data_IF_072582260430
#
_entry.id   IF_072582260430
#
_cell.length_a   1.000
_cell.length_b   1.000
_cell.length_c   1.000
_cell.angle_alpha   90.00
_cell.angle_beta   90.00
_cell.angle_gamma   90.00
#
_symmetry.space_group_name_H-M   'P 1'
#
loop_
_entity.id
_entity.type
_entity.pdbx_description
1 polymer ?
#
# COMPACT_ATOMS: atom_id res chain seq x y z
N UNK A 1 -22.61 -71.28 -26.55
CA UNK A 1 -21.49 -70.74 -25.67
C UNK A 1 -20.30 -69.50 -26.06
N UNK A 2 -21.30 -68.71 -26.82
CA UNK A 2 -20.14 -68.00 -27.51
C UNK A 2 -20.79 -66.53 -27.91
N UNK A 3 -21.46 -65.76 -27.23
CA UNK A 3 -21.77 -64.33 -27.24
C UNK A 3 -22.59 -63.70 -26.14
N UNK A 4 -21.66 -64.11 -25.09
CA UNK A 4 -22.23 -63.31 -23.39
C UNK A 4 -20.54 -62.26 -22.98
N UNK A 5 -19.46 -62.00 -23.27
CA UNK A 5 -18.53 -61.57 -23.10
C UNK A 5 -18.50 -59.97 -23.62
N UNK A 6 -19.15 -59.68 -24.78
CA UNK A 6 -18.70 -58.51 -25.50
C UNK A 6 -19.69 -57.24 -24.62
N UNK A 7 -20.09 -57.03 -23.82
CA UNK A 7 -20.90 -56.06 -23.39
C UNK A 7 -20.50 -55.62 -21.73
N UNK A 8 -19.57 -56.40 -21.19
CA UNK A 8 -18.74 -55.80 -19.87
C UNK A 8 -17.55 -54.65 -20.23
N UNK A 9 -17.51 -54.43 -21.09
CA UNK A 9 -15.99 -53.97 -21.52
C UNK A 9 -16.31 -52.67 -21.85
N UNK A 10 -17.41 -52.16 -21.55
CA UNK A 10 -18.00 -50.34 -22.33
C UNK A 10 -18.19 -49.60 -21.23
N UNK A 11 -18.90 -50.54 -20.25
CA UNK A 11 -19.04 -49.94 -18.65
C UNK A 11 -17.98 -49.31 -17.80
N UNK A 12 -16.73 -49.77 -18.53
CA UNK A 12 -15.22 -49.23 -17.21
C UNK A 12 -14.61 -48.17 -18.01
N UNK A 13 -14.96 -48.05 -19.27
CA UNK A 13 -14.28 -46.75 -20.04
C UNK A 13 -15.53 -45.28 -19.59
N UNK A 14 -16.15 -45.05 -18.48
CA UNK A 14 -16.50 -43.94 -17.69
C UNK A 14 -15.39 -43.50 -17.21
N UNK A 15 -14.04 -43.75 -17.37
CA UNK A 15 -13.30 -43.29 -16.70
C UNK A 15 -13.92 -41.63 -16.28
N UNK A 16 -13.92 -41.37 -15.09
CA UNK A 16 -13.95 -40.39 -14.38
C UNK A 16 -14.03 -39.05 -15.41
N UNK A 17 -15.07 -39.03 -15.85
CA UNK A 17 -15.56 -37.37 -16.31
C UNK A 17 -15.96 -36.56 -14.74
N UNK A 18 -14.30 -36.82 -14.39
CA UNK A 18 -14.53 -35.42 -12.61
C UNK A 18 -14.93 -34.46 -13.04
N UNK A 19 -15.99 -33.72 -13.04
CA UNK A 19 -16.72 -32.14 -13.38
C UNK A 19 -15.71 -31.22 -12.78
N UNK A 20 -14.90 -30.73 -14.30
CA UNK A 20 -14.21 -29.84 -13.90
C UNK A 20 -14.28 -28.95 -13.38
N UNK A 21 -13.84 -28.08 -12.04
CA UNK A 21 -14.13 -27.68 -10.96
C UNK A 21 -14.58 -26.14 -11.75
N UNK A 22 -15.26 -25.12 -11.50
CA UNK A 22 -15.61 -24.04 -12.23
C UNK A 22 -14.10 -22.87 -11.04
N UNK A 23 -13.75 -21.88 -11.56
CA UNK A 23 -13.44 -20.60 -10.93
C UNK A 23 -14.54 -20.71 -10.07
N UNK A 24 -15.80 -20.12 -10.38
CA UNK A 24 -16.54 -19.55 -9.25
C UNK A 24 -16.81 -20.80 -7.66
N UNK A 25 -16.50 -22.03 -8.43
CA UNK A 25 -16.83 -23.01 -7.48
C UNK A 25 -15.28 -23.28 -6.63
N UNK A 26 -14.36 -23.35 -7.18
CA UNK A 26 -13.15 -22.88 -6.69
C UNK A 26 -13.20 -21.95 -5.41
N UNK A 27 -13.81 -20.90 -5.53
CA UNK A 27 -13.41 -19.43 -4.96
C UNK A 27 -14.62 -19.60 -4.01
N UNK A 28 -15.40 -20.60 -4.11
CA UNK A 28 -16.66 -20.39 -2.69
C UNK A 28 -15.85 -21.39 -2.06
N UNK A 29 -15.22 -22.67 -2.43
CA UNK A 29 -14.58 -23.53 -1.73
C UNK A 29 -13.33 -23.38 -1.20
N UNK A 30 -12.76 -22.18 -1.10
CA UNK A 30 -11.58 -21.59 -0.51
C UNK A 30 -11.92 -20.46 -0.16
N UNK A 31 -13.31 -20.16 0.40
CA UNK A 31 -13.45 -18.81 1.40
C UNK A 31 -14.24 -19.22 2.36
N UNK A 32 -13.52 -18.14 3.24
CA UNK A 32 -13.76 -17.99 4.93
C UNK A 32 -14.21 -16.39 5.49
N UNK A 33 -14.64 -16.65 5.99
CA UNK A 33 -15.72 -15.25 6.70
C UNK A 33 -15.09 -14.69 7.96
N UNK A 34 -14.90 -13.23 8.30
CA UNK A 34 -14.89 -12.91 9.94
C UNK A 34 -15.55 -11.52 9.33
N UNK A 35 -15.57 -10.83 10.69
CA UNK A 35 -16.65 -9.69 11.00
C UNK A 35 -16.04 -9.02 12.15
N UNK A 36 -16.51 -7.67 12.22
CA UNK A 36 -15.79 -6.92 12.92
C UNK A 36 -17.33 -6.49 14.06
N UNK A 37 -17.10 -6.79 15.46
CA UNK A 37 -18.22 -6.28 16.49
C UNK A 37 -17.56 -6.20 17.85
N UNK A 38 -18.39 -5.43 18.18
CA UNK A 38 -17.50 -4.87 19.92
C UNK A 38 -16.08 -5.00 19.37
N UNK A 39 -15.27 -4.26 18.93
CA UNK A 39 -14.17 -3.43 18.58
C UNK A 39 -13.59 -4.68 18.46
N UNK A 40 -13.79 -5.88 18.26
CA UNK A 40 -12.65 -7.21 17.76
C UNK A 40 -13.35 -7.27 16.09
N UNK A 41 -11.75 -8.28 15.51
CA UNK A 41 -12.22 -9.72 14.30
C UNK A 41 -12.57 -10.41 15.29
N UNK A 42 -13.70 -11.17 14.30
CA UNK A 42 -13.76 -12.37 14.70
C UNK A 42 -14.34 -13.71 13.59
N UNK A 43 -14.02 -14.89 13.23
CA UNK A 43 -14.63 -15.86 12.33
C UNK A 43 -13.01 -16.45 12.04
N UNK A 44 -13.67 -17.61 11.50
CA UNK A 44 -12.52 -18.12 10.91
C UNK A 44 -11.27 -17.99 9.79
N UNK A 45 -12.48 -16.75 9.33
CA UNK A 45 -11.13 -16.09 8.46
C UNK A 45 -10.14 -14.95 8.63
N UNK A 46 -10.60 -14.57 10.37
CA UNK A 46 -10.03 -13.75 11.20
C UNK A 46 -8.42 -14.53 11.70
N UNK A 47 -9.07 -15.86 12.04
CA UNK A 47 -8.34 -16.96 12.89
C UNK A 47 -7.06 -17.47 11.81
N UNK A 48 -7.39 -17.71 10.15
CA UNK A 48 -6.32 -17.70 9.59
C UNK A 48 -5.54 -17.04 9.09
N UNK A 49 -6.38 -15.72 8.84
CA UNK A 49 -5.16 -14.19 8.92
C UNK A 49 -4.32 -14.29 9.79
N UNK A 50 -4.41 -14.38 11.26
CA UNK A 50 -3.47 -14.58 12.25
C UNK A 50 -2.34 -15.13 12.21
N UNK A 51 -3.32 -16.37 11.94
CA UNK A 51 -2.32 -17.87 11.59
C UNK A 51 -0.85 -17.57 10.71
N UNK A 52 -1.06 -17.22 9.65
CA UNK A 52 -0.89 -16.96 8.43
C UNK A 52 0.42 -15.75 8.10
N UNK A 53 -0.22 -14.54 9.29
CA UNK A 53 0.96 -13.38 10.07
C UNK A 53 1.80 -13.90 10.55
N UNK A 54 1.09 -14.58 12.08
CA UNK A 54 2.56 -15.39 12.87
C UNK A 54 3.40 -15.99 11.68
N UNK A 55 2.95 -17.20 10.89
CA UNK A 55 3.92 -17.89 10.45
C UNK A 55 5.09 -16.99 9.54
N UNK A 56 5.25 -15.61 9.36
CA UNK A 56 5.53 -15.29 7.75
C UNK A 56 6.58 -14.12 8.50
N UNK A 57 7.77 -14.01 8.26
CA UNK A 57 8.78 -12.94 8.49
C UNK A 57 7.95 -11.67 7.96
N UNK A 58 7.69 -11.34 6.89
CA UNK A 58 7.63 -10.56 5.69
C UNK A 58 6.17 -10.71 5.68
N UNK A 59 5.06 -9.53 6.07
CA UNK A 59 3.78 -9.52 5.38
C UNK A 59 3.65 -8.21 4.78
N UNK A 60 3.14 -8.74 3.95
CA UNK A 60 2.63 -7.48 3.14
C UNK A 60 1.33 -7.34 2.75
N UNK A 61 0.92 -5.90 2.60
CA UNK A 61 -0.87 -5.64 2.89
C UNK A 61 -1.00 -4.45 1.42
N UNK A 62 -1.32 -5.32 0.62
CA UNK A 62 -1.47 -4.08 -0.43
C UNK A 62 -2.89 -3.66 -0.84
N UNK A 63 -3.07 -2.18 -0.72
CA UNK A 63 -4.48 -2.12 -0.44
C UNK A 63 -4.80 -0.41 -1.93
N UNK A 64 -6.49 -0.98 -1.73
CA UNK A 64 -6.69 -0.08 -1.93
C UNK A 64 -7.37 1.14 -1.20
N UNK A 65 -6.36 2.75 -1.62
CA UNK A 65 -6.66 3.82 -0.61
C UNK A 65 -7.82 4.06 -0.25
N UNK A 66 -7.85 4.93 1.09
CA UNK A 66 -8.42 5.48 1.37
C UNK A 66 -9.83 5.49 2.00
N UNK A 67 -9.90 3.95 2.43
CA UNK A 67 -11.12 3.23 3.41
C UNK A 67 -10.11 3.38 4.82
N UNK A 68 -11.40 3.56 5.68
CA UNK A 68 -11.10 3.65 7.23
C UNK A 68 -10.69 2.09 7.44
N UNK A 69 -11.52 1.11 6.81
CA UNK A 69 -11.54 0.08 6.99
C UNK A 69 -10.25 -0.94 7.33
N UNK A 70 -9.33 -0.60 5.81
CA UNK A 70 -7.91 -1.15 5.97
C UNK A 70 -6.88 -0.64 7.29
N UNK A 71 -6.52 0.54 7.44
CA UNK A 71 -6.18 1.02 9.01
C UNK A 71 -6.85 0.22 10.06
N UNK A 72 -8.68 -0.18 10.27
CA UNK A 72 -8.75 -0.81 10.87
C UNK A 72 -8.21 -2.05 11.07
N UNK A 73 -8.23 -2.86 10.15
CA UNK A 73 -7.56 -4.43 9.91
C UNK A 73 -5.96 -4.24 10.22
N UNK A 74 -5.21 -3.52 9.68
CA UNK A 74 -3.80 -3.11 10.10
C UNK A 74 -3.29 -3.20 11.72
N UNK A 75 -4.23 -2.21 12.24
CA UNK A 75 -4.34 -1.69 13.60
C UNK A 75 -4.52 -3.00 14.68
N UNK A 76 -6.22 -3.97 14.09
CA UNK A 76 -5.72 -5.06 14.73
C UNK A 76 -4.90 -6.08 14.63
N UNK A 77 -4.06 -6.48 13.45
CA UNK A 77 -2.98 -7.39 13.43
C UNK A 77 -1.71 -6.54 14.52
N UNK A 78 -1.46 -5.49 14.34
CA UNK A 78 -0.60 -4.79 15.02
C UNK A 78 -0.94 -5.05 16.54
N UNK A 79 -1.95 -4.84 17.11
CA UNK A 79 -2.73 -4.88 18.13
C UNK A 79 -2.13 -6.79 19.10
N UNK A 80 -2.18 -7.74 18.30
CA UNK A 80 -2.01 -9.33 18.18
C UNK A 80 -0.37 -9.64 17.92
N UNK A 81 0.00 -9.09 17.45
CA UNK A 81 1.55 -9.28 16.94
C UNK A 81 2.56 -8.14 16.36
N UNK A 82 3.43 -8.27 17.78
CA UNK A 82 4.36 -7.09 17.19
C UNK A 82 4.85 -7.15 16.18
N UNK A 83 4.96 -5.92 15.13
CA UNK A 83 6.57 -5.68 13.62
C UNK A 83 7.81 -4.98 14.85
N UNK A 84 8.57 -5.29 14.28
CA UNK A 84 9.81 -4.64 14.44
C UNK A 84 9.84 -3.33 13.43
N UNK A 85 9.24 -3.56 12.58
CA UNK A 85 9.71 -2.75 11.44
C UNK A 85 8.14 -2.69 10.72
N UNK A 86 7.86 -1.40 10.04
CA UNK A 86 6.72 -0.82 9.40
C UNK A 86 7.28 -0.10 8.38
N UNK A 87 7.07 -1.05 7.16
CA UNK A 87 7.57 -0.04 5.42
C UNK A 87 6.30 0.68 5.19
N UNK A 88 6.36 1.94 4.82
CA UNK A 88 5.13 2.21 4.16
C UNK A 88 5.44 3.61 3.01
N UNK A 89 4.21 3.44 2.22
CA UNK A 89 4.17 4.77 0.83
C UNK A 89 4.47 5.98 1.35
N UNK A 90 5.64 6.19 2.65
CA UNK A 90 6.04 7.18 2.39
C UNK A 90 7.39 7.57 2.59
N UNK A 91 7.76 9.06 2.17
CA UNK A 91 9.53 9.01 1.93
C UNK A 91 10.27 8.70 2.70
N UNK A 92 11.35 8.82 2.91
CA UNK A 92 12.46 8.44 4.29
C UNK A 92 12.38 9.76 5.19
N UNK A 93 12.07 11.03 4.07
CA UNK A 93 12.20 12.33 5.40
C UNK A 93 10.94 12.18 5.99
N UNK A 94 9.40 12.36 4.87
CA UNK A 94 8.16 12.54 5.74
C UNK A 94 8.28 11.55 6.77
N UNK A 95 8.33 10.30 6.73
CA UNK A 95 8.33 9.18 7.56
C UNK A 95 9.07 8.73 9.08
N UNK A 96 9.98 10.01 8.74
CA UNK A 96 11.28 10.21 10.30
C UNK A 96 11.02 11.45 10.86
N UNK A 97 10.16 12.74 10.49
CA UNK A 97 9.58 13.50 10.46
C UNK A 97 8.46 13.34 11.83
N UNK A 98 7.46 12.78 11.00
CA UNK A 98 6.43 11.95 12.13
C UNK A 98 6.61 11.77 13.06
N UNK A 99 7.71 10.00 12.49
CA UNK A 99 7.85 9.73 13.78
C UNK A 99 8.37 10.20 14.96
N UNK A 100 9.45 11.50 14.91
CA UNK A 100 9.95 12.30 15.62
C UNK A 100 9.13 13.17 16.11
N UNK A 101 7.98 13.85 15.55
CA UNK A 101 6.92 14.60 16.13
C UNK A 101 6.39 13.65 17.02
N UNK A 102 5.72 12.71 17.02
CA UNK A 102 4.95 11.91 17.49
C UNK A 102 5.95 11.78 18.94
N UNK A 103 7.48 11.30 18.81
CA UNK A 103 7.76 10.94 20.15
C UNK A 103 8.21 12.04 21.16
N UNK A 104 8.47 13.29 20.38
CA UNK A 104 8.60 14.49 20.95
C UNK A 104 8.02 15.71 21.90
N UNK A 105 6.81 15.64 20.20
CA UNK A 105 6.18 16.96 20.91
C UNK A 105 5.03 16.57 22.18
N UNK A 106 4.69 17.30 23.36
CA UNK A 106 3.74 17.26 23.65
C UNK A 106 1.92 17.93 23.04
N UNK A 107 1.34 17.11 23.36
CA UNK A 107 -0.26 16.65 23.03
C UNK A 107 -0.69 17.97 22.73
N UNK A 108 -0.66 19.32 22.98
CA UNK A 108 -0.67 20.90 22.72
C UNK A 108 -0.18 20.60 21.07
N UNK A 109 1.23 21.38 21.06
CA UNK A 109 2.27 21.04 19.96
C UNK A 109 2.17 20.66 19.00
N UNK A 110 1.34 18.76 19.07
CA UNK A 110 1.31 18.32 18.28
C UNK A 110 0.16 18.15 17.79
N UNK A 111 -0.84 18.45 18.21
CA UNK A 111 -2.37 19.71 17.11
C UNK A 111 -2.23 20.57 16.60
N UNK A 112 -1.83 21.55 16.79
CA UNK A 112 -0.72 22.40 16.12
C UNK A 112 0.08 22.10 14.78
N UNK A 113 1.14 21.40 14.93
CA UNK A 113 1.51 20.88 13.93
C UNK A 113 1.02 19.65 13.21
N UNK A 114 0.11 19.44 13.31
CA UNK A 114 -0.77 18.22 12.81
C UNK A 114 -1.74 19.43 11.47
N UNK A 115 -2.61 20.73 12.48
CA UNK A 115 -3.06 21.16 11.64
C UNK A 115 -2.37 22.49 10.78
N UNK A 116 -0.57 22.45 10.33
CA UNK A 116 -0.15 22.97 10.26
C UNK A 116 0.33 22.60 8.52
N UNK A 117 0.62 20.31 9.33
CA UNK A 117 2.03 20.39 7.82
C UNK A 117 0.90 19.04 7.69
N UNK A 118 -0.23 18.37 8.09
CA UNK A 118 -0.53 17.15 8.18
C UNK A 118 -1.27 17.08 6.33
N UNK A 119 -1.85 18.57 5.92
CA UNK A 119 -1.40 18.24 4.50
C UNK A 119 -0.60 17.71 3.46
N UNK A 120 0.66 17.60 4.05
CA UNK A 120 1.99 17.48 3.53
C UNK A 120 2.45 15.43 3.61
N UNK A 121 1.70 14.92 4.60
CA UNK A 121 1.65 14.02 4.55
C UNK A 121 1.24 12.59 3.78
N UNK A 122 0.87 13.04 3.05
CA UNK A 122 0.23 12.24 1.62
C UNK A 122 -1.06 11.10 2.17
N UNK A 123 -0.57 10.06 1.55
CA UNK A 123 -2.07 8.93 2.85
C UNK A 123 -2.20 9.18 3.84
N UNK A 124 -0.78 9.63 4.70
CA UNK A 124 -1.30 10.12 6.11
C UNK A 124 -1.73 11.14 6.99
N UNK A 125 -2.20 11.98 5.77
CA UNK A 125 -3.11 13.06 6.39
C UNK A 125 -4.28 12.67 6.89
N UNK A 126 -4.73 11.12 6.63
CA UNK A 126 -6.28 10.80 6.65
C UNK A 126 -6.03 10.04 8.01
N UNK A 127 -7.06 10.63 9.02
CA UNK A 127 -6.67 10.57 10.94
C UNK A 127 -6.80 8.95 10.67
N UNK A 128 -7.29 7.94 10.49
CA UNK A 128 -7.20 6.68 10.46
C UNK A 128 -5.70 5.85 10.21
N UNK A 129 -5.28 6.42 9.02
CA UNK A 129 -4.06 6.22 8.53
C UNK A 129 -2.56 6.94 9.43
N UNK A 130 -2.87 7.77 10.07
CA UNK A 130 -2.30 8.60 11.12
C UNK A 130 -1.98 8.06 12.28
N UNK A 131 -3.46 7.65 12.85
CA UNK A 131 -3.58 7.29 14.28
C UNK A 131 -2.93 5.68 14.01
N UNK A 132 -3.06 5.04 13.16
CA UNK A 132 -1.91 3.61 12.92
C UNK A 132 -0.45 3.64 13.35
N UNK A 133 -0.52 4.59 12.08
CA UNK A 133 1.07 5.26 12.19
C UNK A 133 1.68 5.54 14.36
N UNK A 134 0.89 6.79 14.57
CA UNK A 134 1.02 6.89 15.76
C UNK A 134 0.85 5.74 16.59
N UNK A 135 0.23 4.83 16.77
CA UNK A 135 0.30 3.78 17.78
C UNK A 135 1.34 3.24 17.13
N UNK A 136 2.00 2.89 15.91
CA UNK A 136 3.07 1.95 15.28
C UNK A 136 4.71 2.57 16.44
N UNK A 137 3.99 4.12 15.91
CA UNK A 137 5.64 4.64 16.43
C UNK A 137 5.83 4.16 18.64
N UNK A 138 4.41 4.41 19.14
CA UNK A 138 4.24 4.52 20.28
C UNK A 138 4.61 3.45 20.73
N UNK A 139 4.31 2.38 20.03
CA UNK A 139 4.76 0.76 20.63
C UNK A 139 6.43 0.40 20.27
N UNK A 140 6.93 1.50 19.71
CA UNK A 140 8.35 1.73 19.10
C UNK A 140 8.56 0.30 17.88
N UNK A 141 8.09 0.41 16.53
CA UNK A 141 7.68 -0.01 15.95
C UNK A 141 8.68 0.89 14.94
N UNK A 142 9.92 0.62 14.44
CA UNK A 142 10.41 1.35 13.41
C UNK A 142 9.65 1.87 12.36
N UNK A 143 9.66 3.13 12.17
CA UNK A 143 8.66 3.42 10.61
C UNK A 143 10.09 3.54 9.60
N UNK A 144 9.86 2.83 8.50
CA UNK A 144 10.48 3.20 6.87
C UNK A 144 9.62 3.59 6.01
N UNK A 145 9.71 4.71 5.39
CA UNK A 145 9.22 5.40 4.84
C UNK A 145 10.50 4.67 3.40
N UNK A 146 9.60 4.63 2.32
CA UNK A 146 10.13 4.18 1.03
C UNK A 146 9.84 4.67 -0.42
N UNK A 147 8.96 5.49 -0.71
CA UNK A 147 8.56 6.26 -1.63
C UNK A 147 9.49 7.18 -2.28
N UNK A 148 8.93 8.13 -2.88
CA UNK A 148 9.65 9.64 -3.70
C UNK A 148 8.54 10.83 -2.77
N UNK A 149 9.21 11.91 -2.35
CA UNK A 149 9.03 12.77 -1.28
C UNK A 149 7.80 13.14 -2.23
N UNK A 150 6.18 13.33 -1.52
CA UNK A 150 5.03 13.62 -2.22
C UNK A 150 5.04 15.26 -2.86
N UNK A 151 4.41 15.17 -3.99
CA UNK A 151 4.09 16.66 -4.47
C UNK A 151 3.74 17.75 -3.91
N UNK A 152 3.17 17.40 -2.54
CA UNK A 152 2.25 18.16 -1.26
C UNK A 152 3.74 18.66 -0.16
N UNK A 153 4.70 17.87 0.02
CA UNK A 153 5.63 17.82 1.17
C UNK A 153 6.91 18.69 0.92
N UNK A 154 6.89 19.76 -0.13
CA UNK A 154 7.97 20.83 -0.59
C UNK A 154 7.63 21.78 0.67
N UNK A 155 6.73 21.66 1.31
CA UNK A 155 7.29 22.41 2.53
C UNK A 155 7.52 22.37 3.68
N UNK A 156 6.49 20.75 4.23
CA UNK A 156 7.68 20.62 5.12
C UNK A 156 9.02 19.92 4.85
N UNK A 157 9.52 19.59 3.69
CA UNK A 157 11.25 19.85 3.56
C UNK A 157 11.64 20.99 3.43
N UNK A 158 11.07 22.37 2.85
CA UNK A 158 11.82 23.76 3.15
C UNK A 158 11.90 24.01 5.01
N UNK A 159 10.84 23.36 5.65
CA UNK A 159 11.15 23.74 6.86
C UNK A 159 11.63 23.05 7.82
N UNK A 160 12.03 21.74 7.36
CA UNK A 160 13.25 20.73 7.80
C UNK A 160 14.43 21.32 7.23
N UNK A 161 14.63 22.03 6.26
CA UNK A 161 15.93 22.51 5.68
C UNK A 161 16.16 23.95 6.37
N UNK A 162 14.86 24.59 6.81
CA UNK A 162 15.38 26.03 7.66
C UNK A 162 15.52 25.82 9.04
N UNK A 163 15.25 24.60 9.56
CA UNK A 163 15.79 24.20 10.64
C UNK A 163 17.58 23.77 10.90
N UNK A 164 17.82 22.96 9.68
CA UNK A 164 19.60 22.45 10.30
C UNK A 164 20.37 23.69 9.40
N UNK A 165 19.56 24.35 8.12
CA UNK A 165 20.71 25.69 7.21
C UNK A 165 21.22 26.51 8.83
N UNK A 166 23.00 26.91 7.83
CA UNK A 166 23.74 27.65 8.16
C UNK A 166 23.53 28.96 7.42
N UNK A 167 23.22 28.54 5.95
CA UNK A 167 23.61 29.48 5.05
C UNK A 167 22.10 30.67 4.36
N UNK A 168 22.61 31.66 4.91
CA UNK A 168 21.45 32.67 5.21
C UNK A 168 20.94 32.96 3.66
N UNK A 169 21.61 32.53 2.27
CA UNK A 169 20.88 32.85 0.96
C UNK A 169 20.21 31.75 0.86
N UNK A 170 20.61 30.27 1.57
CA UNK A 170 19.92 29.35 1.48
C UNK A 170 18.22 29.47 2.49
N UNK A 171 18.18 30.45 4.05
CA UNK A 171 17.19 30.35 4.57
C UNK A 171 16.45 31.30 3.93
N UNK A 172 16.30 32.14 2.76
CA UNK A 172 15.47 33.08 2.21
C UNK A 172 15.05 32.25 1.51
N UNK A 173 15.40 31.39 0.28
CA UNK A 173 14.92 30.06 -0.59
C UNK A 173 13.67 29.33 0.02
N UNK A 174 14.36 28.59 1.69
CA UNK A 174 13.41 27.95 2.16
C UNK A 174 11.91 28.00 2.99
N UNK A 175 12.20 29.71 3.05
CA UNK A 175 10.98 30.62 3.40
C UNK A 175 10.45 31.06 2.56
N UNK A 176 10.81 31.45 0.95
CA UNK A 176 10.05 31.51 -0.26
C UNK A 176 9.41 29.86 -0.63
N UNK A 177 10.05 28.89 0.01
CA UNK A 177 9.45 27.29 -1.02
C UNK A 177 7.78 27.72 -0.15
N UNK A 178 8.55 27.73 1.23
CA UNK A 178 7.56 27.45 2.28
C UNK A 178 6.11 28.39 1.44
N UNK A 179 6.22 29.41 1.57
CA UNK A 179 5.00 30.52 1.52
C UNK A 179 4.44 30.18 0.17
N UNK A 180 5.44 30.08 -1.22
CA UNK A 180 4.81 29.41 -2.07
C UNK A 180 4.47 28.21 -2.02
N UNK A 181 4.32 27.51 -1.38
CA UNK A 181 3.98 25.92 -1.55
C UNK A 181 2.40 25.95 -0.61
N UNK A 182 2.38 26.63 0.46
CA UNK A 182 0.96 26.85 0.90
C UNK A 182 0.00 27.98 -0.05
N UNK A 183 0.54 28.77 -0.80
CA UNK A 183 -0.30 29.42 -1.36
C UNK A 183 -1.10 28.60 -2.70
N UNK A 184 0.11 27.85 -3.29
CA UNK A 184 -0.09 26.96 -4.46
C UNK A 184 -1.37 25.67 -3.69
N UNK A 185 -0.84 25.49 -2.92
CA UNK A 185 -1.52 24.40 -2.07
C UNK A 185 -3.91 24.75 -2.02
N UNK A 186 -3.86 25.72 -1.66
CA UNK A 186 -4.89 26.52 -1.57
C UNK A 186 -5.34 26.23 -3.11
N UNK A 187 -4.77 26.94 -3.85
CA UNK A 187 -5.16 26.97 -5.42
C UNK A 187 -5.35 25.90 -5.87
N UNK A 188 -4.94 24.67 -5.51
CA UNK A 188 -4.58 23.36 -6.01
C UNK A 188 -5.86 22.85 -5.73
N UNK A 189 -5.97 22.80 -4.58
CA UNK A 189 -7.28 22.25 -4.02
C UNK A 189 -8.40 22.97 -4.00
N UNK A 190 -8.82 23.75 -4.52
CA UNK A 190 -9.74 25.03 -4.92
C UNK A 190 -10.10 24.57 -6.48
N UNK A 191 -8.77 23.93 -7.03
CA UNK A 191 -9.22 23.33 -8.73
C UNK A 191 -9.09 24.36 -9.01
N UNK A 192 -7.99 25.71 -9.09
CA UNK A 192 -7.47 27.00 -9.42
C UNK A 192 -6.23 26.90 -9.87
N UNK A 193 -5.18 25.46 -9.57
CA UNK A 193 -3.96 25.91 -9.99
C UNK A 193 -3.38 24.38 -9.43
N UNK A 194 -2.13 24.43 -9.78
CA UNK A 194 -1.08 22.75 -9.88
C UNK A 194 0.05 23.38 -8.49
N UNK A 195 0.40 22.24 -7.76
CA UNK A 195 1.16 21.98 -6.53
C UNK A 195 2.02 23.10 -6.92
N UNK A 196 3.08 23.83 -5.95
CA UNK A 196 3.68 24.45 -6.16
C UNK A 196 5.35 23.92 -6.84
N UNK A 197 5.31 22.24 -6.49
CA UNK A 197 6.33 21.34 -6.77
C UNK A 197 6.59 21.16 -8.21
N UNK A 198 5.11 21.59 -9.16
CA UNK A 198 5.35 21.58 -10.60
C UNK A 198 5.91 22.77 -11.19
N UNK A 199 6.27 23.96 -10.77
CA UNK A 199 6.20 25.29 -11.47
C UNK A 199 7.64 25.38 -11.41
N UNK A 200 7.90 26.19 -12.22
CA UNK A 200 9.23 26.66 -13.08
C UNK A 200 10.48 27.39 -11.75
N UNK A 201 9.43 27.79 -10.87
CA UNK A 201 10.09 28.95 -9.74
C UNK A 201 10.68 27.60 -8.87
N UNK A 202 10.24 26.98 -8.50
CA UNK A 202 10.10 25.24 -7.52
C UNK A 202 11.49 24.92 -8.29
N UNK A 203 11.42 24.70 -9.23
CA UNK A 203 12.66 24.67 -10.18
C UNK A 203 14.27 24.93 -10.51
N UNK A 204 13.80 26.41 -10.65
CA UNK A 204 14.95 27.62 -10.58
C UNK A 204 15.17 28.18 -9.56
N UNK A 205 14.06 27.43 -7.64
CA UNK A 205 14.70 27.06 -6.59
C UNK A 205 15.73 26.55 -5.83
N UNK A 206 15.59 24.75 -6.64
CA UNK A 206 16.38 23.86 -6.54
C UNK A 206 17.74 23.95 -7.34
N UNK A 207 17.64 24.80 -8.87
CA UNK A 207 19.13 25.29 -8.85
C UNK A 207 19.74 26.22 -8.06
N UNK A 208 18.92 27.46 -7.57
CA UNK A 208 20.22 28.42 -6.85
C UNK A 208 20.18 27.52 -5.64
N UNK A 209 19.78 26.85 -4.71
CA UNK A 209 20.02 26.28 -3.80
C UNK A 209 21.21 25.01 -4.23
N UNK A 210 21.27 24.65 -5.51
CA UNK A 210 22.69 23.30 -5.69
C UNK A 210 24.10 24.15 -5.57
N UNK A 211 23.58 25.48 -6.25
CA UNK A 211 25.20 26.79 -6.22
C UNK A 211 25.22 27.05 -4.98
N UNK A 212 24.97 27.05 -3.67
CA UNK A 212 25.18 27.30 -2.63
C UNK A 212 26.07 26.23 -1.83
N UNK A 213 27.11 26.43 -1.20
CA UNK A 213 27.55 25.45 0.05
C UNK A 213 26.62 25.07 1.17
N UNK A 214 26.20 24.03 1.45
CA UNK A 214 25.29 23.73 1.89
C UNK A 214 25.90 22.62 2.72
N UNK A 215 25.28 21.68 3.50
CA UNK A 215 25.89 20.93 4.32
C UNK A 215 25.33 20.02 3.26
N UNK A 216 25.78 18.23 3.80
CA UNK A 216 25.68 16.71 3.18
C UNK A 216 23.84 16.51 3.20
N UNK A 217 23.88 16.89 4.45
CA UNK A 217 22.24 16.26 4.48
C UNK A 217 21.14 17.16 3.78
N UNK A 218 21.45 18.65 3.45
CA UNK A 218 20.66 19.54 2.74
C UNK A 218 20.81 18.95 1.14
N UNK A 219 22.08 18.76 0.66
CA UNK A 219 22.45 18.34 -0.48
C UNK A 219 21.75 17.00 -1.13
N UNK A 220 21.55 16.37 0.07
CA UNK A 220 21.11 14.59 -0.28
C UNK A 220 19.48 14.69 -0.33
N UNK A 221 18.65 16.06 0.55
CA UNK A 221 17.34 16.29 0.37
C UNK A 221 16.97 16.95 -0.73
N UNK A 222 17.76 18.12 -1.30
CA UNK A 222 17.44 19.03 -2.75
C UNK A 222 17.96 17.71 -3.82
N UNK A 223 18.88 16.99 -3.64
CA UNK A 223 18.78 15.79 -4.92
C UNK A 223 17.45 14.99 -5.05
N UNK A 224 16.93 14.35 -3.87
CA UNK A 224 15.52 13.71 -3.56
C UNK A 224 14.49 14.44 -4.09
N UNK A 225 14.20 15.91 -3.79
CA UNK A 225 13.26 16.81 -3.86
C UNK A 225 13.48 16.59 -6.07
N UNK A 226 14.98 17.22 -6.30
CA UNK A 226 14.81 17.13 -7.87
C UNK A 226 14.60 15.74 -8.31
N UNK A 227 14.94 14.79 -7.96
CA UNK A 227 14.44 13.21 -8.15
C UNK A 227 12.88 13.09 -8.22
N UNK A 228 12.51 13.53 -7.46
CA UNK A 228 10.86 13.33 -6.98
C UNK A 228 10.13 13.87 -8.04
N UNK A 229 10.45 15.08 -8.53
CA UNK A 229 10.14 16.07 -9.34
C UNK A 229 10.40 15.43 -10.67
N UNK A 230 11.50 15.16 -10.74
CA UNK A 230 11.55 14.40 -12.11
C UNK A 230 10.21 13.33 -12.36
N UNK A 231 10.62 12.38 -11.36
CA UNK A 231 9.65 11.22 -11.61
C UNK A 231 7.52 11.51 -11.90
N UNK A 232 7.42 13.05 -11.09
CA UNK A 232 6.14 13.24 -11.34
C UNK A 232 5.72 13.69 -12.84
N UNK A 233 6.95 14.58 -13.28
CA UNK A 233 7.15 15.41 -14.58
C UNK A 233 7.25 14.43 -15.61
N UNK A 234 7.80 13.42 -15.51
CA UNK A 234 7.80 12.80 -16.83
C UNK A 234 6.90 11.58 -16.36
N UNK A 235 6.40 11.30 -14.99
CA UNK A 235 5.41 9.79 -15.21
C UNK A 235 5.88 8.49 -15.06
N UNK A 236 7.29 8.70 -15.06
CA UNK A 236 8.48 7.28 -14.75
C UNK A 236 8.08 6.66 -13.72
N UNK A 237 6.89 5.45 -13.66
CA UNK A 237 6.85 4.60 -12.85
C UNK A 237 7.99 3.89 -12.51
N UNK A 238 8.57 3.09 -13.47
CA UNK A 238 9.84 2.85 -13.44
C UNK A 238 10.97 2.92 -12.56
N UNK A 239 11.44 4.29 -12.57
CA UNK A 239 12.02 5.26 -11.71
C UNK A 239 11.66 5.46 -10.61
N UNK A 240 10.27 5.69 -9.85
CA UNK A 240 10.01 5.42 -8.99
C UNK A 240 10.01 3.99 -8.08
N UNK A 241 9.79 2.78 -8.90
CA UNK A 241 10.21 1.70 -8.59
C UNK A 241 11.27 1.35 -7.96
N UNK A 242 12.35 1.69 -8.74
CA UNK A 242 14.04 1.75 -8.39
C UNK A 242 14.10 2.50 -7.72
N UNK A 243 13.65 4.11 -7.26
CA UNK A 243 13.73 4.68 -5.65
C UNK A 243 13.32 3.68 -4.99
N UNK A 244 11.88 3.60 -4.56
CA UNK A 244 11.77 2.68 -4.06
C UNK A 244 12.10 1.03 -3.53
N UNK A 245 13.16 0.35 -4.20
CA UNK A 245 13.62 -0.53 -4.32
C UNK A 245 15.01 -0.16 -3.46
N UNK A 246 15.76 0.50 -3.93
CA UNK A 246 16.88 1.11 -3.52
C UNK A 246 16.42 1.92 -2.20
N UNK A 247 16.03 2.50 -1.89
CA UNK A 247 15.71 3.03 -0.42
C UNK A 247 15.36 2.07 0.64
N UNK A 248 14.49 0.65 0.25
CA UNK A 248 14.80 -0.73 0.87
C UNK A 248 15.59 -1.40 1.10
N UNK A 249 16.32 -1.32 0.25
CA UNK A 249 17.87 -2.13 -0.13
C UNK A 249 19.01 -1.26 0.93
N UNK A 250 18.94 -0.09 1.30
CA UNK A 250 19.63 0.83 2.26
C UNK A 250 19.08 0.44 3.28
N UNK A 251 18.06 -0.38 3.78
CA UNK A 251 17.54 -0.68 5.32
C UNK A 251 17.29 -2.05 5.34
N UNK A 252 18.10 -2.72 4.21
CA UNK A 252 18.42 -4.50 4.25
C UNK A 252 18.36 -5.02 5.86
N UNK A 253 19.22 -4.20 6.35
CA UNK A 253 19.99 -4.83 7.79
C UNK A 253 18.73 -5.28 8.74
N UNK A 254 17.84 -3.87 8.41
CA UNK A 254 16.45 -4.11 9.31
C UNK A 254 15.46 -5.10 8.86
N UNK A 255 15.71 -5.62 7.58
CA UNK A 255 14.62 -7.20 7.16
C UNK A 255 14.94 -8.93 8.00
N UNK A 256 16.38 -8.89 8.34
CA UNK A 256 16.47 -10.15 8.18
C UNK A 256 16.63 -10.56 10.09
N UNK A 257 15.78 -11.28 9.83
CA UNK A 257 15.50 -12.06 11.24
C UNK A 257 14.25 -10.82 12.20
N UNK A 258 13.45 -10.35 11.65
CA UNK A 258 12.86 -9.20 12.00
C UNK A 258 11.31 -9.54 11.55
N UNK A 259 10.27 -8.82 12.58
CA UNK A 259 8.91 -9.20 11.39
C UNK A 259 8.68 -8.28 11.00
N UNK A 260 8.27 -8.12 10.18
CA UNK A 260 8.03 -6.70 8.88
C UNK A 260 6.47 -6.79 8.87
N UNK A 261 6.55 -5.24 8.38
CA UNK A 261 4.93 -5.23 7.95
C UNK A 261 5.31 -3.97 6.80
N UNK A 262 4.44 -4.27 5.00
CA UNK A 262 4.47 -3.47 4.69
C UNK A 262 3.09 -3.56 4.10
N UNK A 263 2.95 -1.74 4.25
CA UNK A 263 1.55 -1.24 3.75
C UNK A 263 2.18 -0.20 2.14
N UNK A 264 1.07 -0.94 1.52
CA UNK A 264 1.38 -0.16 0.09
C UNK A 264 0.14 0.29 -0.72
N UNK A 265 -0.33 0.60 -1.97
CA UNK A 265 -0.94 0.73 -2.56
C UNK A 265 -1.02 -1.19 -3.58
N UNK A 266 -1.92 -1.97 -3.83
CA UNK A 266 -1.99 -3.34 -3.95
C UNK A 266 -1.20 -3.60 -5.34
N UNK A 267 -0.78 -2.31 -6.45
CA UNK A 267 -0.37 -2.46 -7.35
C UNK A 267 1.32 -2.73 -7.36
N UNK A 268 1.98 -2.17 -5.72
CA UNK A 268 3.24 -2.56 -5.56
C UNK A 268 3.48 -3.68 -4.41
N UNK A 269 2.53 -4.47 -3.88
CA UNK A 269 2.58 -5.73 -3.68
C UNK A 269 2.67 -6.70 -4.10
N UNK A 270 2.36 -7.10 -4.72
CA UNK A 270 2.54 -8.03 -5.98
C UNK A 270 3.84 -8.83 -5.65
N UNK A 271 4.11 -10.04 -5.57
CA UNK A 271 5.09 -11.08 -5.23
C UNK A 271 5.89 -11.38 -7.28
N UNK A 272 4.48 -11.59 -7.60
CA UNK A 272 5.00 -11.98 -8.92
C UNK A 272 5.27 -10.38 -9.74
N UNK A 273 4.78 -10.94 -11.32
CA UNK A 273 4.70 -9.64 -11.74
C UNK A 273 3.96 -8.43 -11.29
N UNK A 274 3.73 -7.38 -11.17
CA UNK A 274 2.86 -5.64 -10.74
C UNK A 274 1.86 -6.12 -12.11
N UNK A 275 0.39 -5.60 -11.09
CA UNK A 275 -0.22 -5.46 -12.16
C UNK A 275 -0.67 -4.32 -12.96
N UNK A 276 0.76 -3.70 -13.00
CA UNK A 276 1.01 -2.50 -14.13
C UNK A 276 2.34 -2.79 -15.16
N UNK A 277 2.55 -4.13 -14.89
CA UNK A 277 3.47 -4.73 -15.26
C UNK A 277 4.75 -4.74 -14.87
N UNK A 278 5.94 -5.76 -15.07
CA UNK A 278 7.14 -5.13 -14.38
C UNK A 278 7.45 -6.16 -12.98
N UNK A 279 8.41 -5.98 -12.36
CA UNK A 279 8.72 -6.45 -10.73
C UNK A 279 8.30 -5.31 -10.18
N UNK A 280 8.13 -5.26 -8.86
CA UNK A 280 8.08 -4.32 -8.23
C UNK A 280 8.67 -4.54 -6.60
N UNK A 281 7.80 -4.50 -5.90
CA UNK A 281 8.35 -4.03 -4.37
C UNK A 281 7.94 -5.31 -3.45
N UNK A 282 6.89 -5.64 -3.74
CA UNK A 282 6.55 -7.40 -2.96
C UNK A 282 7.49 -8.37 -3.78
N UNK A 283 7.55 -8.36 -5.06
CA UNK A 283 8.19 -9.45 -5.98
C UNK A 283 10.16 -9.11 -5.24
N UNK A 284 10.50 -8.24 -4.76
CA UNK A 284 11.75 -8.01 -4.37
C UNK A 284 11.94 -8.56 -2.68
N UNK A 285 10.98 -7.83 -1.81
CA UNK A 285 10.28 -8.66 -0.78
C UNK A 285 10.74 -10.13 -0.92
N UNK A 286 10.22 -10.60 -2.04
CA UNK A 286 9.83 -12.14 -2.11
C UNK A 286 10.87 -13.25 -2.23
N UNK A 287 11.50 -12.22 -2.96
CA UNK A 287 13.07 -13.01 -3.29
C UNK A 287 13.97 -12.89 -2.05
N UNK A 288 13.79 -11.78 -1.88
CA UNK A 288 14.79 -11.56 -0.34
C UNK A 288 14.48 -12.99 0.47
N UNK A 289 12.96 -12.99 0.78
CA UNK A 289 12.93 -13.85 1.93
C UNK A 289 12.77 -15.47 1.21
N UNK A 290 12.90 -15.60 -0.03
CA UNK A 290 12.96 -16.76 -0.87
C UNK A 290 14.81 -17.07 -0.90
N UNK A 291 15.84 -15.96 -0.86
CA UNK A 291 17.28 -16.12 -0.50
C UNK A 291 17.44 -16.59 0.90
N UNK A 292 16.57 -16.35 1.95
CA UNK A 292 16.63 -16.70 2.93
C UNK A 292 16.62 -18.04 3.74
N UNK A 293 16.04 -18.58 2.54
CA UNK A 293 15.07 -19.76 2.93
C UNK A 293 13.95 -19.48 4.09
N UNK A 294 13.07 -18.61 3.59
CA UNK A 294 11.98 -18.08 3.93
C UNK A 294 10.82 -17.62 3.26
N UNK A 295 9.31 -17.30 3.67
CA UNK A 295 8.85 -16.96 2.51
C UNK A 295 8.01 -15.72 3.07
N UNK A 296 7.49 -14.54 2.18
CA UNK A 296 6.69 -13.99 2.51
C UNK A 296 4.90 -14.01 2.57
N UNK A 297 4.30 -12.97 3.43
CA UNK A 297 2.95 -13.54 2.82
C UNK A 297 2.35 -12.12 2.39
N UNK A 298 1.54 -12.10 1.12
CA UNK A 298 0.82 -11.50 0.30
C UNK A 298 -0.52 -11.12 0.88
N UNK A 299 -1.16 -10.15 0.93
CA UNK A 299 -2.76 -9.93 0.65
C UNK A 299 -3.14 -8.78 0.14
N UNK A 300 -4.06 -8.98 -0.66
CA UNK A 300 -4.47 -8.05 -1.41
C UNK A 300 -5.92 -7.56 -0.05
N UNK A 301 -6.03 -6.16 0.00
CA UNK A 301 -7.64 -6.00 0.41
C UNK A 301 -8.53 -4.70 -0.24
N UNK A 302 -9.39 -4.97 -1.14
CA UNK A 302 -10.18 -4.41 -1.67
C UNK A 302 -11.89 -3.90 -1.14
N UNK A 303 -11.88 -2.81 -1.74
CA UNK A 303 -13.65 -2.58 -1.15
C UNK A 303 -14.47 -2.90 -2.53
N UNK A 304 -15.76 -3.80 -2.25
CA UNK A 304 -16.63 -4.02 -3.31
C UNK A 304 -17.71 -2.76 -3.41
N UNK A 305 -18.27 -2.26 -2.09
CA UNK A 305 -19.31 -0.79 -2.73
C UNK A 305 -18.91 -0.23 -1.45
N UNK A 306 -19.73 1.15 -1.61
CA UNK A 306 -19.67 2.41 -0.28
C UNK A 306 -18.99 3.05 -0.94
N UNK A 307 -18.39 4.29 -0.12
CA UNK A 307 -17.70 5.52 -0.12
C UNK A 307 -16.09 5.01 -0.42
N UNK A 308 -15.06 5.76 -1.03
CA UNK A 308 -14.12 6.06 -1.29
C UNK A 308 -13.09 7.60 -0.84
N UNK A 309 -12.34 7.49 0.20
CA UNK A 309 -11.98 8.95 0.53
C UNK A 309 -11.36 9.65 -0.57
N UNK A 310 -10.27 10.34 -0.49
CA UNK A 310 -9.98 11.33 -1.64
C UNK A 310 -8.75 11.58 -1.23
N UNK A 311 -7.30 11.59 -2.06
CA UNK A 311 -6.27 11.86 -2.46
C UNK A 311 -5.74 13.55 -1.62
N UNK A 312 -6.77 14.95 -1.13
CA UNK A 312 -6.19 15.66 -0.81
C UNK A 312 -7.54 16.31 -0.06
N UNK A 313 -7.59 17.32 0.86
CA UNK A 313 -8.65 17.62 1.66
C UNK A 313 -9.83 18.77 0.49
N UNK A 314 -10.90 19.12 0.42
CA UNK A 314 -11.32 20.02 -0.40
C UNK A 314 -11.54 18.79 -1.38
N UNK A 315 -11.58 18.02 -1.87
CA UNK A 315 -12.14 17.10 -3.03
C UNK A 315 -13.30 16.24 -2.77
N UNK A 316 -14.30 16.01 -3.31
CA UNK A 316 -15.24 15.22 -2.87
C UNK A 316 -15.11 13.26 -3.09
N UNK A 317 -15.28 13.06 -1.79
CA UNK A 317 -15.63 11.34 -1.54
C UNK A 317 -15.97 10.35 -2.94
N UNK A 318 -15.71 9.68 -3.39
CA UNK A 318 -16.08 8.96 -4.66
C UNK A 318 -16.63 7.61 -4.24
N UNK A 319 -18.26 7.11 -4.84
CA UNK A 319 -18.71 5.92 -4.91
C UNK A 319 -18.09 4.91 -5.48
N UNK A 320 -17.54 3.95 -4.57
CA UNK A 320 -16.51 2.92 -5.20
C UNK A 320 -17.92 1.63 -6.15
N UNK A 321 -17.39 1.66 -7.62
CA UNK A 321 -17.74 0.93 -8.46
C UNK A 321 -17.01 -0.27 -8.31
N UNK A 322 -17.64 -1.55 -8.13
CA UNK A 322 -17.31 -3.03 -8.81
C UNK A 322 -17.12 -2.79 -10.15
N UNK A 323 -17.76 -2.58 -11.30
CA UNK A 323 -17.83 -2.29 -12.89
C UNK A 323 -16.77 -1.75 -12.85
N UNK A 324 -15.65 -0.28 -12.35
CA UNK A 324 -15.29 0.31 -12.34
C UNK A 324 -13.99 -0.42 -13.62
N UNK A 325 -12.81 0.52 -14.41
CA UNK A 325 -11.96 -0.13 -15.22
C UNK A 325 -10.58 -1.06 -14.14
N UNK A 326 -10.79 -0.67 -12.48
CA UNK A 326 -9.57 -0.96 -11.52
C UNK A 326 -10.42 -2.09 -11.13
N UNK A 327 -11.56 -2.28 -11.05
CA UNK A 327 -12.60 -3.55 -9.63
C UNK A 327 -12.76 -4.23 -10.82
N UNK A 328 -13.20 -4.16 -11.80
CA UNK A 328 -14.02 -5.39 -12.76
C UNK A 328 -13.64 -6.73 -12.77
N UNK A 329 -12.44 -6.72 -12.99
CA UNK A 329 -11.37 -7.64 -12.89
C UNK A 329 -11.88 -9.00 -11.93
N UNK A 330 -12.10 -8.34 -10.47
CA UNK A 330 -12.47 -8.73 -9.85
C UNK A 330 -13.65 -9.41 -9.70
N UNK A 331 -14.70 -9.19 -10.18
CA UNK A 331 -15.70 -9.52 -10.23
C UNK A 331 -16.74 -11.07 -9.85
N UNK A 332 -15.68 -12.03 -10.08
CA UNK A 332 -15.82 -13.43 -9.61
C UNK A 332 -15.98 -13.97 -8.35
N UNK A 333 -14.70 -12.36 -7.47
CA UNK A 333 -14.59 -12.78 -6.15
C UNK A 333 -16.11 -12.19 -5.50
N UNK A 334 -16.10 -11.10 -6.42
CA UNK A 334 -17.48 -9.88 -5.87
C UNK A 334 -18.56 -10.86 -5.96
N UNK A 335 -18.84 -11.48 -6.84
CA UNK A 335 -20.14 -12.39 -6.95
C UNK A 335 -20.19 -13.41 -6.25
N UNK A 336 -19.07 -13.95 -5.59
CA UNK A 336 -19.29 -15.25 -4.83
C UNK A 336 -20.00 -14.77 -3.20
N UNK A 337 -19.41 -13.40 -2.68
CA UNK A 337 -20.14 -12.23 -1.50
C UNK A 337 -21.49 -12.27 -1.27
N UNK A 338 -21.75 -12.98 0.17
CA UNK A 338 -23.15 -12.88 0.74
C UNK A 338 -22.94 -12.23 1.99
N UNK A 339 -23.75 -11.16 2.16
CA UNK A 339 -23.88 -10.63 3.22
C UNK A 339 -23.02 -9.29 3.69
N UNK A 340 -22.55 -8.92 5.02
CA UNK A 340 -22.00 -7.77 5.23
C UNK A 340 -20.57 -8.64 5.80
N UNK A 341 -20.37 -9.81 6.03
CA UNK A 341 -19.14 -10.30 6.68
C UNK A 341 -17.94 -9.45 5.42
N UNK A 342 -16.95 -9.50 5.93
CA UNK A 342 -15.33 -10.00 5.30
C UNK A 342 -15.29 -11.13 4.69
N UNK A 343 -14.87 -11.05 3.11
CA UNK A 343 -14.57 -12.46 2.52
C UNK A 343 -12.88 -12.75 2.88
N UNK A 344 -12.49 -14.13 2.87
CA UNK A 344 -11.02 -14.04 2.89
C UNK A 344 -10.55 -15.36 1.70
N UNK A 345 -10.37 -15.09 0.60
CA UNK A 345 -10.15 -15.99 -0.57
C UNK A 345 -8.84 -16.04 -0.70
N UNK A 346 -8.63 -17.90 -0.86
CA UNK A 346 -6.84 -18.48 -0.28
C UNK A 346 -6.78 -18.61 -1.93
N UNK A 347 -5.63 -17.62 -2.48
CA UNK A 347 -5.70 -17.53 -4.09
C UNK A 347 -4.53 -18.74 -3.96
N UNK A 348 -3.35 -19.33 -3.12
CA UNK A 348 -2.64 -20.42 -3.72
C UNK A 348 -3.65 -21.21 -3.83
N UNK A 349 -4.95 -22.06 -3.49
CA UNK A 349 -5.46 -23.24 -4.07
C UNK A 349 -6.56 -22.74 -5.63
N UNK A 350 -6.16 -21.72 -6.03
CA UNK A 350 -6.71 -21.22 -7.31
C UNK A 350 -5.32 -21.47 -8.24
N UNK A 351 -4.44 -21.40 -7.50
CA UNK A 351 -2.81 -20.92 -8.07
C UNK A 351 -2.72 -22.54 -8.81
N UNK A 352 -2.68 -23.63 -7.44
CA UNK A 352 -2.59 -24.94 -7.77
C UNK A 352 -3.66 -25.35 -8.90
N UNK A 353 -4.78 -24.96 -8.71
CA UNK A 353 -5.28 -25.59 -9.94
C UNK A 353 -5.53 -24.77 -11.69
N UNK A 354 -5.04 -23.73 -11.48
CA UNK A 354 -4.55 -23.19 -12.98
C UNK A 354 -2.87 -24.01 -13.42
N UNK A 355 -2.00 -24.38 -11.95
CA UNK A 355 -0.98 -25.28 -12.61
C UNK A 355 -1.04 -26.58 -13.08
N UNK A 356 -2.52 -27.19 -12.67
CA UNK A 356 -2.66 -28.61 -12.80
C UNK A 356 -3.53 -28.85 -14.10
N UNK A 357 -3.77 -27.38 -14.89
CA UNK A 357 -4.43 -27.06 -15.80
C UNK A 357 -6.26 -27.08 -15.87
N UNK A 358 -6.68 -27.49 -14.95
CA UNK A 358 -7.61 -27.76 -14.25
C UNK A 358 -8.38 -26.67 -14.95
N UNK A 359 -8.02 -25.02 -14.56
CA UNK A 359 -8.72 -24.10 -15.04
C UNK A 359 -7.78 -23.18 -15.65
N UNK A 360 -8.59 -21.92 -16.35
CA UNK A 360 -7.61 -21.33 -16.98
C UNK A 360 -8.37 -19.80 -16.99
N UNK A 361 -7.18 -19.48 -16.83
CA UNK A 361 -7.74 -17.94 -16.31
C UNK A 361 -7.35 -16.76 -17.67
N UNK A 362 -8.22 -16.31 -18.33
CA UNK A 362 -7.68 -14.95 -19.30
C UNK A 362 -7.91 -13.94 -19.13
N UNK A 363 -8.24 -13.41 -17.85
CA UNK A 363 -8.28 -12.05 -17.43
C UNK A 363 -6.30 -11.88 -17.05
N UNK A 364 -5.65 -11.12 -17.60
CA UNK A 364 -4.44 -10.91 -17.38
C UNK A 364 -4.23 -10.07 -15.98
N UNK A 365 -4.85 -9.21 -15.47
CA UNK A 365 -4.56 -8.48 -14.27
C UNK A 365 -5.14 -9.46 -13.11
N UNK A 366 -6.64 -10.29 -13.55
CA UNK A 366 -6.77 -10.87 -12.44
C UNK A 366 -5.80 -12.16 -12.03
N UNK A 367 -4.81 -12.58 -13.51
CA UNK A 367 -4.39 -13.55 -13.35
C UNK A 367 -3.04 -13.37 -12.42
N UNK A 368 -2.41 -12.26 -12.88
CA UNK A 368 -1.59 -11.40 -12.12
C UNK A 368 -1.58 -11.31 -10.76
N UNK A 369 -2.84 -10.96 -10.10
CA UNK A 369 -3.15 -10.95 -8.48
C UNK A 369 -3.29 -12.43 -8.03
N UNK A 370 -3.84 -13.31 -9.04
CA UNK A 370 -3.69 -14.76 -7.89
C UNK A 370 -2.68 -15.13 -7.77
N UNK A 371 -2.25 -14.76 -8.84
CA UNK A 371 -0.44 -15.62 -8.80
C UNK A 371 0.32 -14.40 -8.02
N UNK A 372 0.12 -13.26 -7.46
CA UNK A 372 1.02 -12.43 -7.00
C UNK A 372 0.58 -12.36 -4.93
N UNK A 373 -0.86 -12.77 -4.98
CA UNK A 373 -1.13 -12.64 -3.53
C UNK A 373 -1.43 -13.85 -3.30
N UNK A 374 -1.70 -14.23 -2.14
CA UNK A 374 -1.41 -15.68 -1.32
C UNK A 374 -2.69 -15.09 -0.49
N UNK A 375 -3.59 -13.42 -0.56
CA UNK A 375 -4.89 -13.99 0.04
C UNK A 375 -5.36 -12.69 -0.80
N UNK A 376 -6.69 -12.74 -0.88
CA UNK A 376 -7.60 -11.62 -1.17
C UNK A 376 -8.48 -11.99 -0.29
N UNK A 377 -8.59 -10.22 0.46
CA UNK A 377 -9.50 -10.29 1.50
C UNK A 377 -10.50 -9.09 0.81
N UNK A 378 -11.97 -9.58 0.71
CA UNK A 378 -13.19 -8.35 0.13
C UNK A 378 -13.61 -8.20 1.36
N UNK A 379 -14.02 -6.42 1.40
CA UNK A 379 -14.74 -5.90 2.16
C UNK A 379 -16.14 -5.27 1.65
N UNK A 380 -17.26 -6.02 2.14
CA UNK A 380 -18.39 -5.84 0.99
C UNK A 380 -19.08 -4.54 1.26
N UNK A 381 -18.89 -3.22 2.32
CA UNK A 381 -19.27 -2.17 2.52
C UNK A 381 -17.94 -1.28 3.30
N UNK A 382 -17.72 -0.44 2.57
CA UNK A 382 -16.65 0.74 2.38
C UNK A 382 -17.11 2.02 3.18
N UNK A 383 -16.35 2.60 3.99
CA UNK A 383 -16.39 4.15 4.36
C UNK A 383 -15.46 5.00 3.60
N UNK A 384 -15.42 6.36 3.50
CA UNK A 384 -14.93 7.28 3.31
C UNK A 384 -13.23 7.65 4.32
N UNK A 385 -12.09 7.56 4.10
CA UNK A 385 -11.51 7.88 5.00
C UNK A 385 -11.16 9.30 4.97
N UNK A 386 -11.41 9.89 6.24
CA UNK A 386 -11.12 11.36 6.90
C UNK A 386 -9.97 12.02 7.06
N UNK A 387 -9.91 13.23 6.43
CA UNK A 387 -8.50 14.12 6.90
C UNK A 387 -8.34 14.21 8.42
N UNK A 388 -7.57 14.31 9.06
CA UNK A 388 -7.09 14.81 10.50
C UNK A 388 -7.34 16.41 10.36
N UNK A 389 -8.27 17.07 11.31
CA UNK A 389 -8.86 17.57 11.86
C UNK A 389 -8.09 18.81 12.59
#
# INVERSE_FOLDING_TARGET
MKQLCTLFTLILMLSDIYAQSTLPEIIKNNTSTFYYQDHNFSGKGWEEMITQIKEHNSVLIGEDHFFNEIPLFVSKITSEIKFDNFFCELDPYTAKIIEQKINHLPEEQSSQYLKEFSNTFSFYALSTEFNLLKNLVLEKTNIIGTDQIALTADRLMASKLLEITKNNGAKQIYSDIMKNSEKHYDLFTNGKGNPYFFTDEFEQNLEKLSNLKLSSEERLILKDLALSRKIYTSQDHSLRIQLMKNNILNTIDLLKNKKNLFKYGAIHMNKAESILGGYDIGNLISNIEDANFQSSLHIMIIGKEGMQGVPFKGMETQKVNPNSKDLKHFGCFFDSIEGDDWHVFNTKEIVKEIQVNKIKIEDEILLKTVKGFDYLIVIPKVSAATFIN
#
